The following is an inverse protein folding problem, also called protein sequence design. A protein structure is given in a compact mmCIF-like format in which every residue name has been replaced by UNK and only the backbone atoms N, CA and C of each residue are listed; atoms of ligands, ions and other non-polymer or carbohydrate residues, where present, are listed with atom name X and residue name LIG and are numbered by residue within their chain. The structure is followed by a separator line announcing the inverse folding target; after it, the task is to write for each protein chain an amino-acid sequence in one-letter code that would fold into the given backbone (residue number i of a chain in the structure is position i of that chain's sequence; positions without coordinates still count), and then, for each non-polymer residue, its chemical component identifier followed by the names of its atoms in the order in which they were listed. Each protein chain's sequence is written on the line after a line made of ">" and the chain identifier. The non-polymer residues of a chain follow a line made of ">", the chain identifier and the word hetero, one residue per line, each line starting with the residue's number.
data_IF_726204969561
#
_entry.id   IF_726204969561
#
_cell.length_a   1.000
_cell.length_b   1.000
_cell.length_c   1.000
_cell.angle_alpha   90.00
_cell.angle_beta   90.00
_cell.angle_gamma   90.00
#
_symmetry.space_group_name_H-M   'P 1'
#
loop_
_entity.id
_entity.type
_entity.pdbx_description
1 polymer ?
#
# COMPACT_ATOMS: atom_id res chain seq x y z
N UNK A 1 -4.68 -20.02 0.35
CA UNK A 1 -4.88 -18.54 0.64
C UNK A 1 -5.31 -17.58 -0.50
N UNK A 2 -5.77 -16.60 -0.62
CA UNK A 2 -6.38 -15.63 -1.60
C UNK A 2 -5.99 -14.48 -0.57
N UNK A 3 -4.83 -13.23 -1.40
CA UNK A 3 -4.75 -12.40 -1.30
C UNK A 3 -5.88 -11.31 -1.80
N UNK A 4 -5.98 -9.97 -1.25
CA UNK A 4 -6.48 -8.89 -1.79
C UNK A 4 -5.82 -8.02 -1.86
N UNK A 5 -5.52 -7.77 -3.00
CA UNK A 5 -4.82 -6.34 -3.30
C UNK A 5 -6.11 -4.90 -3.76
N UNK A 6 -5.94 -3.94 -2.80
CA UNK A 6 -6.28 -2.38 -3.29
C UNK A 6 -5.45 -1.55 -4.13
N UNK A 7 -5.46 -1.21 -5.66
CA UNK A 7 -4.86 -0.39 -5.87
C UNK A 7 -5.60 0.48 -6.91
N UNK A 8 -4.79 1.76 -7.50
CA UNK A 8 -5.81 2.73 -8.31
C UNK A 8 -5.97 1.94 -9.83
N UNK A 9 -6.91 2.78 -10.32
CA UNK A 9 -7.25 1.49 -11.72
C UNK A 9 -6.57 1.81 -12.99
N UNK A 10 -5.60 2.93 -12.96
CA UNK A 10 -5.04 3.74 -13.75
C UNK A 10 -3.73 3.68 -13.49
N UNK A 11 -2.87 2.74 -12.96
CA UNK A 11 -1.70 2.74 -12.69
C UNK A 11 -0.73 2.20 -13.72
N UNK A 12 0.52 2.67 -14.23
CA UNK A 12 1.29 2.72 -15.30
C UNK A 12 2.23 1.25 -14.62
N UNK A 13 1.97 0.73 -15.98
CA UNK A 13 2.25 -1.14 -16.18
C UNK A 13 3.27 -1.22 -15.29
N UNK A 14 4.33 -0.25 -15.26
CA UNK A 14 6.15 -0.39 -14.89
C UNK A 14 5.95 -0.10 -12.81
N UNK A 15 4.78 0.62 -12.68
CA UNK A 15 4.66 0.85 -11.07
C UNK A 15 4.63 -0.18 -10.30
N UNK A 16 5.53 -0.41 -8.96
CA UNK A 16 6.04 -1.09 -8.55
C UNK A 16 4.33 -1.85 -8.03
N UNK A 17 3.54 -1.62 -7.85
CA UNK A 17 2.33 -2.38 -7.22
C UNK A 17 1.63 -3.42 -8.50
N UNK A 18 1.92 -2.59 -9.65
CA UNK A 18 1.41 -3.52 -10.91
C UNK A 18 2.48 -5.03 -10.88
N UNK A 19 3.68 -4.84 -10.94
CA UNK A 19 4.74 -5.31 -10.85
C UNK A 19 5.07 -6.76 -10.16
N UNK A 20 4.89 -6.18 -8.85
CA UNK A 20 4.49 -7.00 -7.17
C UNK A 20 3.51 -8.00 -7.63
N UNK A 21 2.33 -7.46 -8.01
CA UNK A 21 1.13 -8.25 -8.57
C UNK A 21 1.31 -9.59 -9.95
N UNK A 22 2.09 -9.12 -10.51
CA UNK A 22 2.85 -10.06 -11.62
C UNK A 22 3.48 -11.33 -10.90
N UNK A 23 4.60 -10.61 -10.24
CA UNK A 23 5.69 -11.44 -9.54
C UNK A 23 4.40 -12.59 -8.31
N UNK A 24 3.97 -11.81 -7.29
CA UNK A 24 2.95 -12.97 -6.60
C UNK A 24 2.12 -13.47 -7.64
N UNK A 25 1.83 -13.61 -8.46
CA UNK A 25 0.60 -14.37 -9.89
C UNK A 25 1.87 -15.51 -10.35
N UNK A 26 3.08 -15.27 -10.42
CA UNK A 26 3.94 -15.90 -10.92
C UNK A 26 4.25 -16.99 -9.67
N UNK A 27 4.31 -16.19 -8.65
CA UNK A 27 4.65 -17.09 -7.75
C UNK A 27 3.83 -18.14 -7.60
N UNK A 28 2.45 -18.00 -7.74
CA UNK A 28 1.35 -19.03 -7.59
C UNK A 28 0.41 -18.58 -6.65
N UNK A 29 0.33 -17.51 -5.90
CA UNK A 29 -0.28 -16.53 -5.42
C UNK A 29 -1.91 -16.65 -5.92
N UNK A 30 -3.20 -16.79 -5.13
CA UNK A 30 -4.19 -16.31 -5.79
C UNK A 30 -4.86 -14.88 -5.30
N UNK A 31 -4.35 -13.70 -6.35
CA UNK A 31 -4.30 -12.12 -6.20
C UNK A 31 -5.90 -12.39 -6.45
N UNK A 32 -6.83 -11.64 -5.86
CA UNK A 32 -8.18 -10.59 -5.67
C UNK A 32 -8.06 -8.91 -6.12
N UNK A 33 -7.79 -8.68 -7.15
CA UNK A 33 -7.87 -7.18 -7.47
C UNK A 33 -8.76 -6.45 -7.49
N UNK A 34 -9.19 -5.30 -6.28
CA UNK A 34 -9.99 -4.24 -6.04
C UNK A 34 -9.64 -3.43 -6.83
N UNK A 35 -9.69 -2.81 -7.99
CA UNK A 35 -9.23 -1.76 -9.02
C UNK A 35 -10.22 -0.62 -7.90
N UNK A 36 -9.85 0.84 -7.58
CA UNK A 36 -10.42 1.72 -7.44
C UNK A 36 -10.18 2.47 -8.62
N UNK A 37 -11.23 3.39 -8.48
CA UNK A 37 -11.74 4.68 -9.80
C UNK A 37 -10.88 5.65 -9.45
N UNK A 38 -10.97 7.17 -10.33
CA UNK A 38 -10.81 8.25 -9.98
C UNK A 38 -8.81 8.47 -10.38
N UNK A 39 -8.63 9.56 -10.04
CA UNK A 39 -7.16 10.05 -9.87
C UNK A 39 -6.77 9.91 -9.22
N UNK A 40 -5.48 9.37 -9.12
CA UNK A 40 -4.67 9.22 -8.13
C UNK A 40 -3.32 9.94 -8.05
N UNK A 41 -2.39 10.42 -7.14
CA UNK A 41 -2.48 9.77 -5.90
C UNK A 41 -3.42 10.98 -4.99
N UNK A 42 -4.42 11.59 -5.73
CA UNK A 42 -5.41 12.62 -5.08
C UNK A 42 -6.62 11.89 -4.83
N UNK A 43 -7.36 12.35 -3.73
CA UNK A 43 -8.54 12.59 -2.69
C UNK A 43 -9.33 12.07 -3.74
N UNK A 44 -10.04 11.73 -4.50
CA UNK A 44 -11.43 11.32 -4.96
C UNK A 44 -12.38 10.87 -3.95
N UNK A 45 -13.75 11.33 -4.06
CA UNK A 45 -15.05 10.51 -3.84
C UNK A 45 -15.13 9.20 -3.77
N UNK A 46 -14.87 8.97 -5.47
CA UNK A 46 -15.21 7.70 -6.13
C UNK A 46 -14.52 6.61 -5.79
N UNK A 47 -12.97 7.21 -5.62
CA UNK A 47 -12.01 5.99 -5.03
C UNK A 47 -12.42 5.82 -3.73
N UNK A 48 -12.38 6.53 -2.62
CA UNK A 48 -13.31 6.20 -0.87
C UNK A 48 -13.95 5.70 -1.03
N UNK A 49 -15.65 5.77 -1.90
CA UNK A 49 -16.31 4.95 -1.78
C UNK A 49 -16.26 3.13 -2.13
N UNK A 50 -15.63 3.38 -2.99
CA UNK A 50 -15.10 2.23 -3.98
C UNK A 50 -14.11 0.92 -2.99
N UNK A 51 -13.24 1.98 -2.34
CA UNK A 51 -12.32 1.37 -1.06
C UNK A 51 -13.25 0.75 -0.16
N UNK A 52 -14.54 1.67 0.51
CA UNK A 52 -14.82 1.44 1.70
C UNK A 52 -15.47 -0.14 1.51
N UNK A 53 -16.78 0.30 0.02
CA UNK A 53 -17.13 -0.71 -0.21
C UNK A 53 -16.25 -2.20 -0.59
N UNK A 54 -14.68 -2.18 -0.84
CA UNK A 54 -14.11 -3.43 -1.38
C UNK A 54 -13.95 -3.73 -0.33
N UNK A 55 -13.17 -3.36 1.20
CA UNK A 55 -12.67 -3.38 2.43
C UNK A 55 -13.96 -4.18 3.17
N UNK A 56 -15.19 -3.81 3.53
CA UNK A 56 -16.32 -4.18 4.23
C UNK A 56 -16.70 -5.52 3.63
N UNK A 57 -16.72 -5.79 2.52
CA UNK A 57 -16.46 -6.97 2.08
C UNK A 57 -15.86 -8.00 2.38
N UNK A 58 -14.45 -7.74 2.95
CA UNK A 58 -13.57 -8.45 3.21
C UNK A 58 -13.92 -9.51 4.19
N UNK A 59 -13.60 -11.14 4.44
CA UNK A 59 -13.69 -11.31 5.72
C UNK A 59 -12.07 -11.11 7.17
N UNK A 60 -13.13 -11.38 7.85
CA UNK A 60 -11.87 -10.71 9.61
C UNK A 60 -11.27 -11.66 8.79
N UNK A 61 -9.59 -11.12 8.85
CA UNK A 61 -8.10 -11.60 9.13
C UNK A 61 -8.15 -11.78 7.61
N UNK A 62 -8.49 -11.13 6.52
CA UNK A 62 -7.41 -11.53 5.08
C UNK A 62 -6.64 -10.65 5.33
N UNK A 63 -5.65 -11.01 4.40
CA UNK A 63 -4.40 -10.67 4.06
C UNK A 63 -4.76 -9.45 2.90
N UNK A 64 -4.69 -8.22 3.12
CA UNK A 64 -4.58 -7.35 2.17
C UNK A 64 -3.39 -6.49 2.28
N UNK A 65 -3.34 -6.20 0.36
CA UNK A 65 -2.81 -5.21 0.19
C UNK A 65 -3.02 -4.34 0.26
N UNK A 66 -2.48 -3.38 0.37
CA UNK A 66 -2.92 -2.00 -0.37
C UNK A 66 -1.53 -0.98 -1.25
N UNK A 67 -1.55 -0.41 -2.47
CA UNK A 67 -1.28 0.38 -2.96
C UNK A 67 -0.80 1.62 -2.22
N UNK A 68 0.34 2.27 -2.05
CA UNK A 68 1.02 3.54 -1.92
C UNK A 68 0.11 4.76 -1.92
N UNK A 69 -0.34 4.29 -3.81
CA UNK A 69 -0.98 5.58 -4.60
C UNK A 69 -2.23 5.85 -3.88
N UNK A 70 -2.99 4.57 -3.28
CA UNK A 70 -4.20 4.54 -2.47
C UNK A 70 -4.55 4.79 -1.40
N UNK A 71 -3.30 4.39 -0.72
CA UNK A 71 -3.58 5.61 0.85
C UNK A 71 -4.30 6.57 0.83
N UNK A 72 -3.90 8.31 -0.04
CA UNK A 72 -5.16 9.06 0.70
C UNK A 72 -6.62 8.67 0.24
N UNK A 73 -6.71 8.16 -0.20
CA UNK A 73 -8.63 7.47 -0.59
C UNK A 73 -9.23 5.83 0.46
N UNK A 74 -7.66 5.58 1.06
CA UNK A 74 -8.10 5.12 2.35
C UNK A 74 -7.99 5.29 3.55
N UNK A 75 -7.86 6.39 3.97
CA UNK A 75 -7.08 7.33 5.15
C UNK A 75 -8.10 7.13 6.65
N UNK A 76 -9.30 7.30 5.67
CA UNK A 76 -10.29 7.39 6.67
C UNK A 76 -11.29 5.97 7.24
N UNK A 77 -11.35 4.74 6.32
CA UNK A 77 -11.38 3.66 6.59
C UNK A 77 -10.66 2.79 7.44
N UNK A 78 -9.29 3.18 6.97
CA UNK A 78 -7.92 2.42 7.65
C UNK A 78 -8.38 2.06 9.16
N UNK A 79 -8.81 2.80 9.81
CA UNK A 79 -8.89 2.72 11.35
C UNK A 79 -9.94 1.72 11.66
N UNK A 80 -10.91 1.51 11.33
CA UNK A 80 -12.27 0.50 11.43
C UNK A 80 -11.39 -0.52 10.83
N UNK A 81 -10.87 -1.30 9.57
CA UNK A 81 -10.61 -2.27 9.12
C UNK A 81 -9.37 -2.55 9.37
N UNK A 82 -8.12 -2.06 10.16
CA UNK A 82 -7.30 -2.62 10.64
C UNK A 82 -7.30 -2.93 11.69
N UNK A 83 -8.36 -3.31 12.51
CA UNK A 83 -8.67 -4.03 13.27
C UNK A 83 -9.06 -5.51 13.45
N UNK A 84 -9.92 -5.61 12.22
CA UNK A 84 -10.38 -6.74 11.29
C UNK A 84 -9.18 -7.45 10.68
N UNK A 85 -9.07 -6.84 9.80
CA UNK A 85 -8.06 -7.26 8.35
C UNK A 85 -6.47 -7.31 8.62
N UNK A 86 -5.61 -7.83 7.66
CA UNK A 86 -4.41 -7.96 8.25
C UNK A 86 -3.42 -7.08 6.32
N UNK A 87 -3.58 -5.98 7.10
CA UNK A 87 -3.25 -4.50 5.98
C UNK A 87 -1.51 -4.77 6.24
N UNK A 88 -0.94 -4.98 4.89
CA UNK A 88 0.04 -4.45 4.43
C UNK A 88 0.43 -3.55 3.20
N UNK A 89 1.41 -2.57 3.34
CA UNK A 89 1.09 -1.33 2.35
C UNK A 89 2.52 -2.28 1.41
N UNK A 90 2.35 -1.51 -0.27
CA UNK A 90 3.23 -1.65 -1.43
C UNK A 90 3.51 -0.28 -1.30
N UNK A 91 4.88 0.54 -0.76
CA UNK A 91 5.07 2.03 -1.05
C UNK A 91 6.62 1.98 -1.78
N UNK A 92 6.37 2.63 -3.35
CA UNK A 92 7.17 2.71 -4.09
C UNK A 92 8.35 3.72 -3.87
N UNK A 93 7.09 5.04 -3.30
CA UNK A 93 7.79 5.80 -3.22
C UNK A 93 7.00 6.85 -1.66
N UNK A 94 7.22 7.94 -0.98
CA UNK A 94 6.52 8.52 0.00
C UNK A 94 6.46 10.05 -0.64
N UNK A 95 5.32 10.32 -0.74
CA UNK A 95 4.18 11.31 -1.47
C UNK A 95 4.76 12.98 -1.11
N UNK A 96 5.16 13.04 0.58
CA UNK A 96 5.81 13.76 1.26
C UNK A 96 7.39 14.42 0.32
N UNK A 97 7.75 13.53 0.13
CA UNK A 97 9.28 13.68 -0.39
C UNK A 97 9.18 14.38 -2.11
N UNK A 98 7.94 14.73 -2.46
CA UNK A 98 7.95 14.94 -4.00
C UNK A 98 8.64 16.79 -4.28
N UNK A 99 9.32 16.75 -5.72
CA UNK A 99 9.42 18.17 -5.44
C UNK A 99 8.73 19.14 -6.06
N UNK A 100 8.81 20.31 -5.55
CA UNK A 100 7.46 21.09 -5.87
C UNK A 100 6.66 21.70 -4.61
N UNK A 101 6.78 20.88 -3.34
CA UNK A 101 5.96 20.97 -2.51
C UNK A 101 6.50 21.89 -1.81
N UNK A 102 5.49 22.85 -1.11
CA UNK A 102 5.67 24.00 0.14
C UNK A 102 5.80 23.22 1.84
N UNK A 103 6.63 23.50 2.51
CA UNK A 103 6.90 23.18 3.92
C UNK A 103 5.60 22.19 4.35
N UNK A 104 3.99 23.37 4.11
CA UNK A 104 3.31 22.85 4.73
C UNK A 104 2.83 21.50 4.10
N UNK A 105 2.72 21.53 2.71
CA UNK A 105 2.11 20.56 1.68
C UNK A 105 2.88 19.55 2.33
N UNK A 106 4.15 19.27 2.37
CA UNK A 106 5.08 18.22 2.55
C UNK A 106 4.43 18.04 4.09
N UNK A 107 4.74 18.26 4.90
CA UNK A 107 4.14 18.33 6.40
C UNK A 107 2.65 17.26 6.42
N UNK A 108 1.47 18.22 5.56
CA UNK A 108 0.26 17.59 6.10
C UNK A 108 -0.07 16.01 5.09
N UNK A 109 0.85 16.11 3.77
CA UNK A 109 1.21 14.73 3.31
C UNK A 109 2.07 13.54 4.76
N UNK A 110 3.61 14.31 4.88
CA UNK A 110 3.93 13.09 6.22
C UNK A 110 3.12 12.71 7.02
N UNK A 111 2.05 13.80 7.64
CA UNK A 111 1.68 13.06 8.64
C UNK A 111 0.30 12.40 8.26
N UNK A 112 -0.07 12.63 6.77
CA UNK A 112 -1.26 11.56 6.63
C UNK A 112 -0.94 9.65 6.11
N UNK A 113 0.46 10.27 5.25
CA UNK A 113 1.26 8.89 5.04
C UNK A 113 1.55 8.44 6.78
N UNK A 114 2.30 9.14 7.23
CA UNK A 114 3.05 8.38 9.01
C UNK A 114 1.27 7.60 9.47
N UNK A 115 0.14 8.30 9.71
CA UNK A 115 -1.08 7.94 10.22
C UNK A 115 -1.64 6.52 9.46
N UNK A 116 -1.68 6.54 8.29
CA UNK A 116 -1.50 5.33 7.39
C UNK A 116 -1.18 4.32 7.31
N UNK A 117 0.97 4.57 6.99
CA UNK A 117 1.54 3.57 7.45
C UNK A 117 1.54 2.90 9.01
N UNK A 118 1.26 3.53 10.23
CA UNK A 118 1.20 2.98 11.44
C UNK A 118 0.36 1.92 11.75
N UNK A 119 -0.78 1.93 10.39
CA UNK A 119 -2.29 0.89 11.23
C UNK A 119 -1.57 -0.65 10.32
N UNK A 120 -0.35 0.03 9.45
CA UNK A 120 -0.24 -1.33 9.02
C UNK A 120 0.85 -2.53 9.68
N UNK A 121 0.91 -3.89 9.29
CA UNK A 121 1.21 -5.15 9.80
C UNK A 121 2.76 -4.98 9.18
N UNK A 122 2.97 -5.21 8.09
CA UNK A 122 4.16 -4.80 7.18
C UNK A 122 3.84 -3.30 6.31
N UNK A 123 5.61 -3.11 5.89
CA UNK A 123 5.19 -2.02 4.58
C UNK A 123 6.40 -2.57 3.77
N UNK A 124 6.33 -3.14 2.66
CA UNK A 124 6.85 -3.52 1.41
C UNK A 124 7.53 -2.87 0.30
N UNK A 125 8.85 -2.58 0.21
CA UNK A 125 9.34 -1.62 -0.29
C UNK A 125 10.59 -2.09 -1.48
N UNK A 126 10.39 -1.50 -2.69
CA UNK A 126 11.34 -2.24 -3.67
C UNK A 126 12.86 -1.84 -3.25
N UNK A 127 12.91 -1.22 -2.56
CA UNK A 127 14.55 -0.97 -2.73
C UNK A 127 14.94 -0.34 -1.21
N UNK A 128 16.31 0.22 -1.02
CA UNK A 128 16.80 0.07 0.59
C UNK A 128 16.34 1.98 0.97
N UNK A 129 16.51 2.41 -0.52
CA UNK A 129 16.46 3.77 -0.54
C UNK A 129 15.35 4.31 0.12
N UNK A 130 13.95 3.86 -0.41
CA UNK A 130 12.57 3.82 0.65
C UNK A 130 12.53 3.14 2.03
N UNK A 131 13.45 1.99 1.99
CA UNK A 131 12.96 1.47 3.31
C UNK A 131 14.09 2.33 4.75
N UNK A 132 15.06 3.08 4.31
CA UNK A 132 15.55 4.09 4.83
C UNK A 132 14.57 5.43 5.44
N UNK A 133 14.11 5.76 4.27
CA UNK A 133 13.18 7.18 3.96
C UNK A 133 11.88 6.70 5.22
N UNK A 134 11.23 5.50 5.10
CA UNK A 134 10.27 4.72 6.40
C UNK A 134 11.20 4.74 7.40
N UNK A 135 12.35 4.69 7.58
CA UNK A 135 12.90 4.43 8.96
C UNK A 135 13.01 5.76 9.96
N UNK A 136 13.34 6.47 8.92
CA UNK A 136 13.07 8.00 9.12
C UNK A 136 12.05 8.25 9.27
N UNK A 137 10.64 8.25 9.13
CA UNK A 137 9.27 8.30 9.18
C UNK A 137 9.01 7.86 10.36
N UNK A 138 9.71 7.11 10.95
CA UNK A 138 9.67 6.25 12.49
C UNK A 138 8.50 4.86 11.84
N UNK A 139 8.66 4.35 11.06
CA UNK A 139 8.49 2.69 10.70
C UNK A 139 9.31 1.89 11.32
N UNK A 140 9.07 1.13 12.13
CA UNK A 140 10.02 0.18 12.65
C UNK A 140 10.87 -1.08 11.63
N UNK A 141 12.18 -1.07 12.08
CA UNK A 141 12.17 -2.02 10.63
C UNK A 141 12.07 -3.70 11.11
N UNK A 142 11.60 -4.25 12.10
CA UNK A 142 10.59 -5.53 12.10
C UNK A 142 9.74 -5.52 10.87
N UNK A 143 8.56 -4.21 10.46
CA UNK A 143 7.69 -3.68 10.09
C UNK A 143 7.85 -3.79 8.59
N UNK A 144 9.46 -3.20 7.90
CA UNK A 144 9.83 -3.51 6.71
C UNK A 144 10.22 -4.22 5.83
N UNK A 145 9.15 -4.73 4.86
CA UNK A 145 10.18 -5.53 3.97
C UNK A 145 10.34 -5.33 2.89
N UNK A 146 12.13 -5.52 2.58
CA UNK A 146 12.70 -5.40 1.30
C UNK A 146 11.71 -6.69 0.54
N UNK A 147 11.14 -5.79 -0.73
CA UNK A 147 10.45 -6.99 -1.68
C UNK A 147 10.80 -6.13 -2.91
N UNK A 148 11.71 -5.84 -3.86
CA UNK A 148 11.79 -5.91 -5.13
C UNK A 148 10.59 -6.49 -6.17
N UNK A 149 9.98 -6.02 -7.03
CA UNK A 149 8.92 -6.94 -7.92
C UNK A 149 9.67 -8.31 -8.88
N UNK A 150 10.47 -9.07 -8.01
CA UNK A 150 11.15 -10.34 -8.54
C UNK A 150 10.40 -10.90 -7.78
N UNK A 151 10.79 -12.83 -8.78
CA UNK A 151 10.57 -13.45 -7.49
C UNK A 151 10.78 -13.71 -5.98
N UNK A 152 11.95 -13.04 -6.03
CA UNK A 152 12.86 -13.14 -4.37
C UNK A 152 12.05 -11.92 -3.65
N UNK A 153 11.48 -10.72 -4.05
CA UNK A 153 11.03 -10.26 -3.19
C UNK A 153 8.96 -10.41 -3.44
N UNK A 154 8.30 -11.46 -4.53
CA UNK A 154 7.60 -11.89 -3.80
C UNK A 154 7.39 -12.96 -2.93
N UNK A 155 8.53 -13.74 -2.81
CA UNK A 155 8.44 -14.63 -1.97
C UNK A 155 8.67 -14.08 -0.43
N UNK A 156 9.54 -13.44 -0.17
CA UNK A 156 9.81 -12.48 1.22
C UNK A 156 8.53 -11.63 1.69
N UNK A 157 7.61 -11.17 0.64
CA UNK A 157 6.25 -10.62 0.91
C UNK A 157 5.47 -11.69 1.20
N UNK A 158 5.35 -12.83 0.79
CA UNK A 158 4.36 -13.63 1.30
C UNK A 158 4.54 -14.06 2.40
N UNK A 159 5.97 -14.46 2.71
CA UNK A 159 6.25 -15.14 4.44
C UNK A 159 5.66 -14.27 5.24
N UNK A 160 5.30 -13.05 5.20
CA UNK A 160 5.20 -12.00 6.14
C UNK A 160 3.19 -11.73 5.87
N UNK A 161 2.63 -11.77 4.92
CA UNK A 161 1.11 -12.51 4.69
C UNK A 161 0.14 -12.90 5.85
#
# INVERSE_FOLDING_TARGET
>A
MSVHLVMPADLAADAYGCRMVDALRAAGAGIMLHALPGPHPRVDPSAILAADVALSRLPDGAPVLLDGNALPNLAASLPVDSRRLRFTALIERLHWTEPGLTAEEAAVRRNLEQGALSLMRHVAVPDETVAATLRDLGVRPERIVLAAADAGGAAALLAVL
#
